data_IF_122247030807
#
_entry.id   IF_122247030807
#
_cell.length_a   1.000
_cell.length_b   1.000
_cell.length_c   1.000
_cell.angle_alpha   90.00
_cell.angle_beta   90.00
_cell.angle_gamma   90.00
#
_symmetry.space_group_name_H-M   'P 1'
#
loop_
_entity.id
_entity.type
_entity.pdbx_description
1 polymer ?
#
# COMPACT_ATOMS: atom_id res chain seq x y z
N UNK A 1 10.18 18.78 14.46
CA UNK A 1 9.28 18.63 14.17
C UNK A 1 9.08 19.59 13.34
N UNK A 2 8.29 19.63 12.31
CA UNK A 2 7.60 20.51 11.27
C UNK A 2 6.62 20.82 11.86
N UNK A 3 6.06 22.21 11.97
CA UNK A 3 4.62 22.52 12.55
C UNK A 3 3.75 23.34 11.16
N UNK A 4 2.97 22.32 11.19
CA UNK A 4 1.33 23.42 10.21
C UNK A 4 0.63 23.92 11.61
N UNK A 5 0.44 25.19 11.33
CA UNK A 5 -0.20 26.09 12.83
C UNK A 5 0.49 25.39 13.90
N UNK A 6 1.84 25.80 14.13
CA UNK A 6 2.56 25.53 15.21
C UNK A 6 2.43 24.32 15.99
N UNK A 7 1.57 23.18 15.47
CA UNK A 7 1.33 21.40 15.82
C UNK A 7 2.30 20.67 14.80
N UNK A 8 3.28 19.82 15.90
CA UNK A 8 4.08 18.33 15.40
C UNK A 8 2.85 17.45 14.64
N UNK A 9 3.30 16.98 13.54
CA UNK A 9 2.52 15.88 13.07
C UNK A 9 3.93 14.77 13.00
N UNK A 10 3.30 13.46 13.00
CA UNK A 10 3.57 12.49 11.82
C UNK A 10 3.27 12.41 10.88
N UNK A 11 3.53 12.13 9.64
CA UNK A 11 3.82 12.59 8.37
C UNK A 11 3.43 11.09 7.78
N UNK A 12 2.33 10.87 7.04
CA UNK A 12 2.56 9.31 5.96
C UNK A 12 2.45 9.58 4.72
N UNK A 13 3.02 9.65 3.75
CA UNK A 13 2.52 8.97 2.40
C UNK A 13 2.09 7.67 1.81
N UNK A 14 0.72 7.57 1.33
CA UNK A 14 -0.17 6.90 0.80
C UNK A 14 -0.11 6.81 -0.64
N UNK A 15 0.21 5.47 -0.83
CA UNK A 15 0.14 5.40 -2.93
C UNK A 15 -0.89 4.79 -3.04
N UNK A 16 -1.61 5.04 -4.06
CA UNK A 16 -2.94 4.16 -4.58
C UNK A 16 -4.15 5.10 -3.29
N UNK A 17 -3.97 6.15 -3.22
CA UNK A 17 -4.95 6.52 -2.06
C UNK A 17 -6.93 7.08 -2.70
N UNK A 18 -6.48 7.26 -4.03
CA UNK A 18 -7.73 7.69 -4.65
C UNK A 18 -8.96 6.33 -4.51
N UNK A 19 -8.97 5.54 -3.85
CA UNK A 19 -9.91 4.31 -3.39
C UNK A 19 -9.26 3.59 -2.48
N UNK A 20 -10.59 2.44 -2.34
CA UNK A 20 -10.41 1.12 -1.40
C UNK A 20 -9.72 1.44 -0.39
N UNK A 21 -9.22 0.25 0.01
CA UNK A 21 -7.60 0.32 0.93
C UNK A 21 -7.31 1.52 1.09
N UNK A 22 -6.29 2.53 0.15
CA UNK A 22 -5.51 3.30 0.22
C UNK A 22 -6.56 4.52 1.17
N UNK A 23 -7.71 4.81 0.26
CA UNK A 23 -8.72 5.86 0.85
C UNK A 23 -9.15 5.66 2.53
N UNK A 24 -9.36 4.22 2.65
CA UNK A 24 -9.87 4.07 3.79
C UNK A 24 -8.69 4.24 4.75
N UNK A 25 -6.80 3.89 4.78
CA UNK A 25 -5.70 4.36 5.36
C UNK A 25 -5.89 5.31 5.75
N UNK A 26 -5.91 6.58 4.44
CA UNK A 26 -5.77 7.90 4.59
C UNK A 26 -6.85 8.77 5.44
N UNK A 27 -7.96 7.73 5.59
CA UNK A 27 -9.26 8.47 5.96
C UNK A 27 -8.99 7.98 8.17
N UNK A 28 -8.55 6.48 8.36
CA UNK A 28 -7.85 5.85 9.60
C UNK A 28 -6.68 7.13 10.12
N UNK A 29 -5.59 6.88 9.16
CA UNK A 29 -4.48 8.09 9.88
C UNK A 29 -4.76 9.23 10.10
N UNK A 30 -5.73 10.08 9.19
CA UNK A 30 -5.94 11.30 9.17
C UNK A 30 -6.66 11.43 10.70
N UNK A 31 -7.51 10.63 11.33
CA UNK A 31 -8.23 10.08 12.39
C UNK A 31 -7.48 10.23 13.76
N UNK A 32 -6.34 9.58 13.92
CA UNK A 32 -5.29 9.45 14.50
C UNK A 32 -4.20 10.36 14.40
N UNK A 33 -4.51 11.57 13.73
CA UNK A 33 -3.72 12.58 14.09
C UNK A 33 -2.80 13.14 12.93
N UNK A 34 -2.63 11.79 11.81
CA UNK A 34 -1.30 12.28 11.09
C UNK A 34 -1.81 13.76 10.11
N UNK A 35 -0.91 14.06 9.65
CA UNK A 35 -0.87 14.17 8.45
C UNK A 35 -0.49 13.62 7.16
N UNK A 36 -1.39 13.61 6.08
CA UNK A 36 -1.19 12.90 5.19
C UNK A 36 -1.20 13.28 3.41
N UNK A 37 -0.26 12.60 3.07
CA UNK A 37 0.54 12.76 1.84
C UNK A 37 -0.79 11.34 0.83
N UNK A 38 -1.30 12.01 -0.42
CA UNK A 38 -2.25 11.56 -0.93
C UNK A 38 -1.74 11.06 -2.78
N UNK A 39 -1.16 9.97 -2.57
CA UNK A 39 -0.56 9.77 -3.63
C UNK A 39 -1.47 8.77 -5.22
N UNK A 40 -1.35 9.24 -5.98
CA UNK A 40 -1.96 8.26 -7.17
C UNK A 40 -2.47 9.11 -8.36
N UNK A 41 -2.44 7.98 -9.43
CA UNK A 41 -2.57 9.34 -10.45
C UNK A 41 -3.99 10.16 -11.14
N UNK A 42 -4.78 9.79 -10.41
CA UNK A 42 -5.98 10.79 -10.92
C UNK A 42 -6.65 11.85 -9.35
N UNK A 43 -5.42 13.01 -10.07
CA UNK A 43 -6.11 13.91 -9.33
C UNK A 43 -7.45 14.06 -8.67
N UNK A 44 -8.52 13.86 -9.27
CA UNK A 44 -9.97 13.92 -9.14
C UNK A 44 -10.66 13.17 -7.97
N UNK A 45 -10.14 11.80 -8.28
CA UNK A 45 -10.04 10.88 -6.79
C UNK A 45 -9.35 10.99 -5.79
N UNK A 46 -8.16 11.62 -5.73
CA UNK A 46 -7.31 12.23 -4.89
C UNK A 46 -7.89 13.32 -3.76
N UNK A 47 -8.75 14.17 -4.71
CA UNK A 47 -9.56 15.32 -4.11
C UNK A 47 -10.57 14.84 -3.31
N UNK A 48 -11.71 14.00 -4.17
CA UNK A 48 -12.91 13.58 -3.41
C UNK A 48 -12.67 12.84 -2.10
N UNK A 49 -11.35 11.90 -1.88
CA UNK A 49 -10.96 11.60 -0.31
C UNK A 49 -10.41 12.59 0.43
N UNK A 50 -10.17 13.60 0.32
CA UNK A 50 -9.77 14.85 1.25
C UNK A 50 -10.78 15.69 1.36
N UNK A 51 -11.57 15.89 0.68
CA UNK A 51 -13.13 16.71 0.89
C UNK A 51 -14.01 15.51 1.57
N UNK A 52 -13.76 14.34 1.62
CA UNK A 52 -14.53 13.51 2.25
C UNK A 52 -14.37 13.60 4.06
N UNK A 53 -12.88 14.59 4.29
CA UNK A 53 -12.27 14.44 5.48
C UNK A 53 -12.12 16.40 6.16
N UNK A 54 -13.15 16.52 5.76
CA UNK A 54 -13.23 18.33 6.21
C UNK A 54 -12.47 18.73 7.84
N UNK A 55 -12.47 18.04 7.90
CA UNK A 55 -12.20 18.42 9.55
C UNK A 55 -9.91 18.20 9.74
N UNK A 56 -9.89 17.72 8.82
CA UNK A 56 -8.71 17.31 8.49
C UNK A 56 -7.80 18.23 7.66
N UNK A 57 -8.60 19.03 6.56
CA UNK A 57 -8.30 19.13 5.39
C UNK A 57 -6.25 20.24 5.29
N UNK A 58 -6.24 20.54 6.66
CA UNK A 58 -5.13 21.08 6.66
C UNK A 58 -3.51 20.28 6.75
N UNK A 59 -4.24 19.39 7.19
CA UNK A 59 -3.21 18.23 7.10
C UNK A 59 -3.08 16.69 6.26
N UNK A 60 -3.98 17.30 5.57
CA UNK A 60 -4.04 16.87 3.85
C UNK A 60 -3.48 17.07 2.09
N UNK A 61 -2.47 16.36 2.08
CA UNK A 61 -2.24 16.78 0.34
C UNK A 61 -2.07 16.33 -0.02
N UNK A 62 -3.01 16.25 -1.23
CA UNK A 62 -3.04 15.09 -2.73
C UNK A 62 -2.11 15.73 -3.82
N UNK A 63 -1.14 15.06 -4.17
CA UNK A 63 -0.23 14.96 -5.08
C UNK A 63 -0.52 13.42 -6.34
N UNK A 64 -0.77 14.28 -7.39
CA UNK A 64 -1.07 13.45 -8.59
C UNK A 64 0.37 12.63 -8.73
N UNK A 65 0.48 11.21 -9.20
CA UNK A 65 1.46 10.50 -8.55
C UNK A 65 1.23 9.57 -9.76
N UNK A 66 2.64 9.25 -10.63
CA UNK A 66 2.22 8.03 -11.08
C UNK A 66 3.87 7.59 -10.62
N UNK A 67 3.85 6.06 -10.04
CA UNK A 67 4.63 4.97 -9.37
C UNK A 67 5.64 4.23 -9.85
N UNK A 68 5.15 4.29 -11.46
CA UNK A 68 5.92 3.89 -12.52
C UNK A 68 7.15 4.87 -13.05
N UNK A 69 6.84 5.88 -12.57
CA UNK A 69 7.91 7.32 -12.87
C UNK A 69 8.37 7.82 -12.31
N UNK A 70 10.17 7.31 -12.16
CA UNK A 70 10.89 7.65 -11.39
C UNK A 70 10.96 8.95 -10.30
N UNK A 71 10.80 10.13 -11.58
CA UNK A 71 10.79 11.50 -11.03
C UNK A 71 9.43 12.36 -10.54
N UNK A 72 8.15 11.37 -10.84
CA UNK A 72 7.03 11.48 -10.35
C UNK A 72 7.18 11.35 -9.07
N UNK A 73 7.40 9.72 -8.56
CA UNK A 73 8.12 9.21 -7.06
C UNK A 73 8.94 10.63 -6.59
N UNK A 74 10.28 11.00 -7.02
CA UNK A 74 10.90 11.90 -6.60
C UNK A 74 10.25 13.11 -6.40
N UNK A 75 9.09 14.25 -6.86
CA UNK A 75 8.52 14.87 -7.25
C UNK A 75 7.82 14.40 -5.86
N UNK A 76 7.06 13.60 -5.68
CA UNK A 76 6.06 13.71 -4.73
C UNK A 76 5.93 13.25 -3.21
N UNK A 77 7.62 12.38 -3.35
CA UNK A 77 8.25 12.78 -1.42
C UNK A 77 8.70 14.51 -1.16
N UNK A 78 9.45 14.96 -2.61
CA UNK A 78 9.84 16.51 -2.41
C UNK A 78 8.87 17.31 -1.71
N UNK A 79 7.45 17.46 -2.08
CA UNK A 79 6.00 17.71 -1.88
C UNK A 79 5.99 17.58 -0.55
N UNK A 80 6.19 15.91 -0.21
CA UNK A 80 6.25 15.65 1.06
C UNK A 80 7.09 16.68 1.79
N UNK A 81 7.95 16.62 2.25
CA UNK A 81 8.82 17.18 2.51
C UNK A 81 8.76 18.74 2.69
N UNK A 82 8.25 19.16 1.52
CA UNK A 82 8.23 20.77 1.47
C UNK A 82 7.27 21.30 2.17
N UNK A 83 6.11 20.38 2.65
CA UNK A 83 4.66 20.79 2.93
C UNK A 83 4.44 20.24 4.80
N UNK A 84 5.30 19.22 4.78
CA UNK A 84 4.87 18.55 6.46
C UNK A 84 6.48 18.71 6.92
N UNK A 85 8.00 18.62 5.90
CA UNK A 85 9.25 19.27 6.33
C UNK A 85 9.36 17.35 6.63
N UNK A 86 9.41 16.21 6.88
CA UNK A 86 9.29 15.03 6.72
C UNK A 86 8.49 13.76 6.21
N UNK A 87 8.82 12.37 6.18
CA UNK A 87 7.89 11.67 6.22
C UNK A 87 7.75 10.47 6.91
N UNK A 88 7.31 9.90 8.22
CA UNK A 88 7.62 8.91 9.15
C UNK A 88 7.03 7.52 8.60
N UNK A 89 6.01 7.35 7.77
CA UNK A 89 5.05 6.42 7.27
C UNK A 89 5.20 6.48 5.58
N UNK A 90 5.55 5.49 5.75
CA UNK A 90 5.15 5.07 3.97
C UNK A 90 4.28 3.98 3.65
N UNK A 91 2.86 4.06 3.26
CA UNK A 91 2.14 2.73 3.04
C UNK A 91 2.31 2.61 1.40
N UNK A 92 2.60 1.35 0.85
CA UNK A 92 3.21 1.16 -0.69
C UNK A 92 1.69 0.38 -0.84
N UNK A 93 0.64 1.15 -1.15
CA UNK A 93 -0.45 0.66 -1.25
C UNK A 93 -0.88 0.22 -3.13
N UNK A 94 -0.19 1.36 -3.98
CA UNK A 94 -0.51 1.44 -5.48
C UNK A 94 -0.21 -0.65 -5.80
N UNK A 95 -1.35 -0.70 -6.69
CA UNK A 95 -1.19 -2.00 -7.04
C UNK A 95 -2.18 -2.22 -8.33
N UNK A 96 -1.79 -2.91 -8.87
CA UNK A 96 -2.77 -3.34 -10.32
C UNK A 96 -2.60 -5.02 -10.09
N UNK A 97 -4.15 -5.08 -10.94
CA UNK A 97 -4.35 -7.00 -11.15
C UNK A 97 -4.28 -6.72 -13.07
N UNK A 98 -3.98 -8.15 -13.82
CA UNK A 98 -4.24 -8.71 -14.80
C UNK A 98 -5.85 -9.32 -15.03
N UNK A 99 -6.12 -9.29 -16.03
CA UNK A 99 -7.23 -10.31 -16.38
C UNK A 99 -6.83 -11.23 -16.16
N UNK A 100 -7.60 -12.51 -16.32
CA UNK A 100 -7.35 -13.66 -16.03
C UNK A 100 -7.21 -14.79 -17.21
N UNK A 101 -6.03 -14.66 -17.79
CA UNK A 101 -5.64 -15.52 -18.78
C UNK A 101 -4.95 -16.85 -18.71
N UNK A 102 -4.91 -17.61 -19.80
CA UNK A 102 -4.14 -18.82 -19.93
C UNK A 102 -2.52 -18.56 -19.69
N UNK A 103 -1.70 -19.23 -19.33
CA UNK A 103 -0.29 -18.70 -18.97
C UNK A 103 0.22 -18.62 -20.51
N UNK A 104 0.17 -19.32 -21.33
CA UNK A 104 0.68 -18.81 -22.50
C UNK A 104 0.25 -18.15 -23.15
N UNK A 105 -1.10 -17.53 -23.07
CA UNK A 105 -1.67 -16.35 -23.90
C UNK A 105 -1.38 -14.89 -23.50
N UNK A 106 -0.65 -14.94 -22.28
CA UNK A 106 -0.60 -13.37 -21.64
C UNK A 106 0.99 -12.99 -22.42
N UNK A 107 -0.02 -11.80 -22.84
CA UNK A 107 1.42 -10.59 -23.63
C UNK A 107 2.06 -10.06 -22.36
N UNK A 108 3.45 -9.96 -23.32
CA UNK A 108 4.41 -9.22 -22.27
C UNK A 108 4.12 -7.59 -21.55
N UNK A 109 3.66 -6.96 -22.47
CA UNK A 109 2.74 -5.93 -22.18
C UNK A 109 1.63 -6.28 -20.70
N UNK A 110 0.98 -6.56 -20.62
CA UNK A 110 0.32 -7.28 -19.52
C UNK A 110 0.83 -7.46 -18.24
N UNK A 111 1.93 -8.31 -18.53
CA UNK A 111 2.43 -8.92 -17.40
C UNK A 111 3.77 -7.44 -16.92
N UNK A 112 4.50 -6.91 -18.21
CA UNK A 112 5.44 -5.60 -17.89
C UNK A 112 4.26 -4.60 -17.12
N UNK A 113 3.39 -4.39 -17.14
CA UNK A 113 1.97 -3.31 -16.66
C UNK A 113 2.29 -3.85 -14.83
N UNK A 114 1.82 -5.03 -14.77
CA UNK A 114 1.83 -5.14 -13.26
C UNK A 114 2.88 -5.15 -12.70
N UNK A 115 4.19 -5.82 -13.28
CA UNK A 115 5.04 -5.42 -12.49
C UNK A 115 6.09 -4.00 -12.51
N UNK A 116 5.73 -2.99 -12.76
CA UNK A 116 5.75 -1.80 -12.94
C UNK A 116 5.42 -1.15 -12.06
N UNK A 117 3.64 -1.32 -12.12
CA UNK A 117 3.22 -1.36 -10.51
C UNK A 117 3.38 -1.63 -9.30
N UNK A 118 3.02 -3.14 -9.59
CA UNK A 118 3.08 -3.47 -8.07
C UNK A 118 4.66 -3.47 -7.11
N UNK A 119 5.65 -4.17 -8.28
CA UNK A 119 6.87 -4.11 -7.95
C UNK A 119 8.09 -3.18 -8.00
N UNK A 120 8.11 -2.66 -9.16
CA UNK A 120 9.04 -1.47 -9.37
C UNK A 120 8.02 -0.15 -8.89
N UNK A 121 7.23 0.55 -9.34
CA UNK A 121 6.41 1.84 -8.06
C UNK A 121 6.61 1.45 -6.83
N UNK A 122 6.59 -0.20 -6.07
CA UNK A 122 6.96 0.03 -4.46
C UNK A 122 8.45 0.16 -4.17
N UNK A 123 9.17 -0.15 -5.00
CA UNK A 123 10.74 -0.20 -5.00
C UNK A 123 10.88 1.63 -5.22
N UNK A 124 10.27 2.06 -5.99
CA UNK A 124 10.98 3.54 -6.08
C UNK A 124 10.51 4.01 -5.04
N UNK A 125 9.29 4.01 -4.58
CA UNK A 125 8.55 4.55 -3.34
C UNK A 125 9.68 4.25 -2.43
N UNK A 126 9.63 2.88 -2.05
CA UNK A 126 10.57 2.45 -1.11
C UNK A 126 12.18 3.81 -1.56
N UNK A 127 12.65 3.24 -1.94
CA UNK A 127 13.90 4.05 -2.10
C UNK A 127 13.97 5.85 -1.74
N UNK A 128 12.70 6.72 -2.35
CA UNK A 128 12.42 7.73 -1.93
C UNK A 128 12.51 7.84 -0.48
N UNK A 129 11.33 7.37 0.12
CA UNK A 129 11.18 7.18 1.64
C UNK A 129 12.68 6.83 2.21
N UNK A 130 13.15 5.82 1.99
CA UNK A 130 14.70 5.37 2.85
C UNK A 130 15.61 6.16 2.56
N UNK A 131 15.71 7.53 1.42
CA UNK A 131 16.28 8.49 1.65
C UNK A 131 15.52 9.99 2.42
N UNK A 132 14.39 9.76 2.09
CA UNK A 132 13.83 11.04 3.19
C UNK A 132 14.13 10.46 4.85
N UNK A 133 14.04 9.66 5.44
CA UNK A 133 14.11 8.83 6.31
C UNK A 133 15.35 8.95 7.03
N UNK A 134 16.02 8.64 6.35
CA UNK A 134 17.97 8.45 6.66
C UNK A 134 18.33 9.73 7.25
N UNK A 135 17.79 10.70 6.13
CA UNK A 135 18.44 12.21 6.24
C UNK A 135 17.72 13.26 6.77
N UNK A 136 16.55 13.03 7.68
CA UNK A 136 15.76 13.90 8.57
C UNK A 136 15.71 13.47 10.04
N UNK A 137 15.44 14.98 10.81
CA UNK A 137 15.53 14.94 11.93
C UNK A 137 14.43 15.05 12.58
N UNK A 138 13.67 14.31 13.79
CA UNK A 138 14.64 12.98 14.00
C UNK A 138 14.38 12.12 13.23
N UNK A 139 16.05 11.26 12.85
CA UNK A 139 15.66 10.18 11.97
C UNK A 139 15.21 9.23 12.43
N UNK A 140 14.71 8.05 10.98
CA UNK A 140 13.88 7.30 11.22
C UNK A 140 12.64 6.90 10.63
N UNK A 141 11.66 6.23 10.67
CA UNK A 141 10.63 6.07 9.82
C UNK A 141 9.97 4.19 9.63
N UNK A 142 8.65 4.36 9.00
CA UNK A 142 8.46 3.15 8.80
C UNK A 142 7.84 3.03 7.83
N UNK A 143 8.04 1.98 6.99
CA UNK A 143 7.85 1.28 5.78
C UNK A 143 6.68 0.35 5.99
N UNK A 144 5.32 0.39 4.98
CA UNK A 144 4.46 -0.65 5.14
C UNK A 144 4.27 -1.34 3.91
N UNK A 145 4.51 -2.37 3.56
CA UNK A 145 4.00 -2.99 2.19
C UNK A 145 2.94 -3.74 2.04
N UNK A 146 1.87 -3.26 1.14
CA UNK A 146 0.59 -4.06 0.72
C UNK A 146 0.92 -5.27 0.07
N UNK A 147 1.12 -6.17 0.88
CA UNK A 147 1.06 -7.78 0.28
C UNK A 147 0.24 -8.13 -0.42
N UNK A 148 0.19 -9.71 -0.17
CA UNK A 148 -1.55 -10.47 -0.69
C UNK A 148 -1.16 -11.71 0.11
N UNK A 149 -2.19 -12.64 0.37
CA UNK A 149 -2.18 -14.02 0.55
C UNK A 149 -1.71 -14.31 -0.74
N UNK A 150 -2.08 -14.02 -1.92
CA UNK A 150 -1.10 -14.35 -3.04
C UNK A 150 0.57 -14.54 -3.08
N UNK A 151 1.23 -14.13 -1.89
CA UNK A 151 2.17 -14.62 -1.79
C UNK A 151 2.86 -14.97 -1.25
N UNK A 152 1.50 -16.49 -1.10
CA UNK A 152 1.78 -17.74 -0.04
C UNK A 152 0.88 -18.62 -0.97
N UNK A 153 -0.58 -18.36 -1.35
CA UNK A 153 -1.35 -19.16 -2.09
C UNK A 153 -1.41 -18.87 -3.66
N UNK A 154 -1.46 -19.19 -4.38
CA UNK A 154 -1.98 -18.51 -5.82
C UNK A 154 -3.05 -19.18 -6.11
N UNK A 155 -3.44 -18.25 -6.94
CA UNK A 155 -5.31 -18.17 -7.50
C UNK A 155 -4.48 -18.63 -8.92
N UNK A 156 -5.46 -19.68 -9.94
CA UNK A 156 -5.69 -19.66 -11.67
C UNK A 156 -5.49 -18.89 -12.22
N UNK A 157 -4.54 -18.38 -13.30
CA UNK A 157 -5.03 -17.34 -13.95
C UNK A 157 -4.42 -16.13 -13.30
N UNK A 158 -3.41 -16.00 -12.46
CA UNK A 158 -2.84 -14.92 -11.53
C UNK A 158 -1.57 -14.66 -11.83
N UNK A 159 -1.01 -15.57 -12.55
CA UNK A 159 0.81 -15.33 -12.49
C UNK A 159 1.23 -14.27 -12.10
N UNK A 160 0.91 -13.05 -13.15
CA UNK A 160 1.71 -11.46 -12.96
C UNK A 160 1.62 -10.85 -11.35
N UNK A 161 -0.06 -10.79 -11.19
CA UNK A 161 -0.30 -10.46 -9.75
C UNK A 161 0.66 -11.27 -8.74
N UNK A 162 0.44 -13.24 -8.83
CA UNK A 162 1.30 -14.03 -7.86
C UNK A 162 2.88 -13.61 -7.80
N UNK A 163 3.12 -13.17 -9.06
CA UNK A 163 4.67 -13.14 -8.94
C UNK A 163 5.20 -11.76 -7.90
N UNK A 164 4.59 -10.46 -8.70
CA UNK A 164 4.54 -9.51 -7.51
C UNK A 164 4.69 -9.52 -6.68
N UNK A 165 3.54 -10.27 -6.06
CA UNK A 165 3.45 -10.02 -4.42
C UNK A 165 4.56 -11.06 -3.69
N UNK A 166 4.75 -12.07 -4.30
CA UNK A 166 5.68 -12.84 -3.70
C UNK A 166 7.37 -12.12 -3.53
N UNK A 167 7.16 -11.06 -4.95
CA UNK A 167 8.55 -10.47 -5.00
C UNK A 167 8.69 -9.00 -3.77
N UNK A 168 7.48 -8.86 -3.44
CA UNK A 168 7.29 -7.65 -2.47
C UNK A 168 8.27 -8.47 -1.19
N UNK A 169 7.64 -9.70 -1.01
CA UNK A 169 8.14 -10.19 0.30
C UNK A 169 8.94 -10.34 0.34
N UNK A 170 10.20 -10.03 -0.56
CA UNK A 170 11.74 -10.06 -0.65
C UNK A 170 12.09 -8.83 -0.46
N UNK A 171 11.82 -7.97 -1.16
CA UNK A 171 11.50 -6.40 -1.08
C UNK A 171 11.46 -5.63 0.54
N UNK A 172 10.63 -6.69 1.20
CA UNK A 172 9.91 -5.96 2.56
C UNK A 172 10.97 -6.80 3.64
N UNK A 173 11.96 -7.44 3.37
CA UNK A 173 12.60 -8.48 4.13
C UNK A 173 14.39 -7.58 4.21
N UNK A 174 14.69 -7.49 2.60
CA UNK A 174 15.58 -6.44 2.64
C UNK A 174 15.94 -4.95 2.88
N UNK A 175 14.96 -4.81 2.83
CA UNK A 175 14.34 -3.23 3.29
C UNK A 175 14.54 -3.42 4.87
N UNK A 176 13.85 -4.20 5.13
CA UNK A 176 14.09 -4.19 6.81
C UNK A 176 15.21 -3.82 7.43
N UNK A 177 16.32 -5.34 6.71
CA UNK A 177 17.45 -5.50 6.77
C UNK A 177 18.64 -4.31 6.47
N UNK A 178 18.24 -3.36 5.48
CA UNK A 178 19.35 -2.50 5.56
C UNK A 178 18.88 -1.12 6.02
N UNK A 179 17.50 -1.14 6.59
CA UNK A 179 16.91 -0.16 7.30
C UNK A 179 17.40 -0.07 8.79
N UNK A 180 17.77 -1.13 9.45
CA UNK A 180 18.50 -1.01 10.98
C UNK A 180 19.28 -0.50 11.21
N UNK A 181 20.51 0.70 10.57
CA UNK A 181 21.25 1.28 10.79
C UNK A 181 20.97 2.98 11.33
N UNK A 182 19.71 2.77 10.52
CA UNK A 182 18.65 4.31 10.20
C UNK A 182 17.63 4.01 10.82
N UNK A 183 17.17 2.98 11.84
CA UNK A 183 16.05 3.50 12.53
C UNK A 183 14.80 3.39 11.59
N UNK A 184 14.96 2.96 10.53
CA UNK A 184 13.86 2.52 9.39
C UNK A 184 13.86 1.25 9.33
N UNK A 185 12.06 0.97 10.01
CA UNK A 185 10.98 -0.22 10.15
C UNK A 185 10.47 -0.18 9.02
N UNK A 186 10.69 -1.74 8.29
CA UNK A 186 9.94 -1.97 7.39
C UNK A 186 8.92 -3.47 7.42
N UNK A 187 7.59 -3.83 6.94
CA UNK A 187 6.66 -4.89 7.31
C UNK A 187 5.54 -4.94 6.51
N UNK A 188 4.53 -6.25 6.30
CA UNK A 188 4.16 -6.54 5.05
C UNK A 188 2.66 -6.72 5.92
N UNK A 189 1.81 -6.32 5.21
CA UNK A 189 0.51 -6.33 5.30
C UNK A 189 -0.15 -7.11 4.08
N UNK A 190 -0.10 -8.74 4.53
CA UNK A 190 -0.98 -9.39 3.26
C UNK A 190 -2.44 -9.81 3.84
N UNK A 191 -3.30 -9.03 2.33
CA UNK A 191 -4.67 -9.19 2.09
C UNK A 191 -5.08 -10.11 1.76
N UNK A 192 -6.11 -11.05 2.51
CA UNK A 192 -7.24 -11.48 1.51
C UNK A 192 -8.14 -11.01 1.09
N UNK A 193 -8.98 -10.69 0.02
CA UNK A 193 -10.34 -10.65 0.16
C UNK A 193 -11.04 -9.13 0.40
N UNK A 194 -10.42 -8.47 0.28
CA UNK A 194 -10.83 -7.06 1.07
C UNK A 194 -12.19 -6.38 -0.03
N UNK A 195 -12.59 -5.20 0.55
CA UNK A 195 -14.03 -5.09 -0.22
C UNK A 195 -13.26 -4.08 -0.99
N UNK A 196 -13.49 -4.29 -2.40
CA UNK A 196 -12.59 -2.87 -3.34
C UNK A 196 -13.51 -3.32 -4.58
N UNK A 197 -13.04 -1.98 -5.35
CA UNK A 197 -13.49 -2.42 -7.15
C UNK A 197 -12.64 -3.26 -7.83
N UNK A 198 -11.72 -3.67 -7.31
CA UNK A 198 -10.39 -4.56 -7.78
C UNK A 198 -10.87 -5.73 -7.14
N UNK A 199 -11.76 -5.91 -6.38
CA UNK A 199 -12.37 -7.19 -5.80
C UNK A 199 -13.56 -7.90 -5.96
N UNK A 200 -14.36 -6.32 -7.20
CA UNK A 200 -15.68 -6.58 -6.80
C UNK A 200 -16.35 -8.31 -7.90
N UNK A 201 -15.78 -8.78 -9.14
CA UNK A 201 -15.49 -10.24 -9.78
C UNK A 201 -15.75 -10.81 -8.18
N UNK A 202 -15.08 -11.19 -7.04
CA UNK A 202 -14.74 -12.24 -6.47
C UNK A 202 -16.10 -12.49 -5.73
N UNK A 203 -16.97 -11.50 -5.46
CA UNK A 203 -18.34 -11.46 -5.46
C UNK A 203 -19.41 -12.14 -6.49
N UNK A 204 -19.09 -11.96 -7.05
CA UNK A 204 -20.02 -12.84 -8.55
C UNK A 204 -19.54 -14.17 -8.71
N UNK A 205 -18.55 -14.60 -8.58
CA UNK A 205 -17.45 -15.60 -8.88
C UNK A 205 -15.80 -15.65 -9.28
N UNK A 206 -15.27 -16.44 -8.69
CA UNK A 206 -13.88 -16.63 -9.48
C UNK A 206 -13.29 -17.91 -9.72
N UNK A 207 -12.43 -18.17 -10.78
CA UNK A 207 -11.91 -19.38 -10.52
C UNK A 207 -11.33 -20.00 -9.52
N UNK A 208 -11.72 -21.42 -9.15
CA UNK A 208 -10.72 -22.19 -7.82
C UNK A 208 -10.13 -23.41 -8.31
N UNK A 209 -9.33 -23.50 -7.33
CA UNK A 209 -8.26 -24.73 -8.28
C UNK A 209 -8.63 -26.16 -8.24
N UNK A 210 -10.03 -26.88 -7.99
CA UNK A 210 -10.93 -27.78 -8.40
C UNK A 210 -11.65 -27.56 -10.09
N UNK A 211 -11.00 -26.29 -10.33
CA UNK A 211 -11.64 -25.97 -12.02
C UNK A 211 -13.21 -25.27 -11.67
N UNK A 212 -13.79 -25.02 -10.36
CA UNK A 212 -15.23 -24.57 -10.43
C UNK A 212 -15.11 -23.24 -9.84
N UNK A 213 -16.18 -22.80 -10.48
CA UNK A 213 -16.27 -20.93 -10.19
C UNK A 213 -17.20 -20.87 -8.99
N UNK A 214 -17.09 -19.68 -8.14
CA UNK A 214 -17.42 -19.57 -6.69
C UNK A 214 -17.59 -18.39 -6.37
N UNK A 215 -18.31 -17.76 -5.55
CA UNK A 215 -18.12 -16.55 -4.99
C UNK A 215 -17.15 -16.74 -3.37
N UNK A 216 -16.60 -15.83 -3.18
CA UNK A 216 -15.78 -15.75 -2.27
C UNK A 216 -15.99 -14.21 -1.43
N UNK A 217 -16.46 -14.41 -0.02
CA UNK A 217 -16.55 -13.55 1.15
C UNK A 217 -15.79 -12.70 0.84
N UNK A 218 -16.04 -11.50 1.48
CA UNK A 218 -15.05 -10.37 1.71
C UNK A 218 -15.22 -9.36 2.36
N UNK A 219 -14.01 -8.81 3.41
CA UNK A 219 -14.34 -8.18 4.76
C UNK A 219 -14.23 -6.76 4.36
N UNK A 220 -14.31 -5.82 5.18
CA UNK A 220 -14.45 -4.52 4.87
C UNK A 220 -12.97 -3.76 4.42
N UNK A 221 -12.65 -3.18 3.60
CA UNK A 221 -11.83 -1.95 3.34
C UNK A 221 -11.50 -1.19 4.57
N UNK A 222 -12.15 -0.84 5.40
CA UNK A 222 -11.94 -0.09 6.85
C UNK A 222 -10.90 -1.40 7.90
N UNK A 223 -11.80 -2.48 8.00
CA UNK A 223 -11.09 -3.80 8.49
C UNK A 223 -9.28 -3.53 8.50
N UNK A 224 -9.12 -3.71 6.99
CA UNK A 224 -7.69 -3.34 6.94
C UNK A 224 -7.08 -1.95 7.11
N UNK A 225 -7.39 -0.51 6.43
CA UNK A 225 -7.20 0.57 6.98
C UNK A 225 -7.19 0.35 8.62
N UNK A 226 -7.76 -0.13 9.63
CA UNK A 226 -7.61 -0.16 10.86
C UNK A 226 -6.20 -1.05 11.62
N UNK A 227 -5.98 -2.22 10.54
CA UNK A 227 -4.79 -2.88 10.63
C UNK A 227 -3.35 -2.35 10.13
N UNK A 228 -3.67 -1.80 9.42
CA UNK A 228 -2.59 -0.58 8.92
C UNK A 228 -2.56 0.47 9.97
N UNK A 229 -3.05 1.41 10.59
CA UNK A 229 -2.89 2.14 11.55
C UNK A 229 -2.27 1.41 12.92
N UNK A 230 -2.75 0.45 12.92
CA UNK A 230 -1.83 -0.52 13.95
C UNK A 230 -0.50 -0.81 13.98
N UNK A 231 -0.40 -0.77 12.92
CA UNK A 231 1.16 -1.09 12.53
C UNK A 231 2.16 0.25 12.37
N UNK A 232 1.22 1.22 11.91
CA UNK A 232 2.07 2.80 11.80
C UNK A 232 2.18 3.20 13.46
N UNK A 233 1.18 2.75 14.11
CA UNK A 233 1.14 3.43 15.90
C UNK A 233 2.20 2.67 16.64
N UNK A 234 2.36 1.81 16.32
CA UNK A 234 3.73 1.18 16.80
C UNK A 234 5.20 1.79 16.71
N UNK A 235 6.00 2.29 18.10
CA UNK A 235 7.16 2.63 18.27
C UNK A 235 8.37 1.92 17.35
N UNK A 236 9.07 2.50 16.96
CA UNK A 236 10.38 2.05 15.82
C UNK A 236 10.87 0.89 16.28
N UNK A 237 11.45 0.85 17.47
CA UNK A 237 11.89 -0.12 18.07
C UNK A 237 10.93 -1.40 18.17
N UNK A 238 9.62 -1.46 17.88
CA UNK A 238 8.66 -2.44 17.80
C UNK A 238 8.36 -2.85 16.11
N UNK A 239 8.43 -3.35 15.75
CA UNK A 239 7.86 -4.21 14.07
C UNK A 239 6.63 -5.31 13.97
N UNK A 240 5.91 -5.34 13.62
CA UNK A 240 5.14 -6.34 12.88
C UNK A 240 5.99 -6.31 11.47
N UNK A 241 6.68 -7.71 11.80
CA UNK A 241 7.23 -7.78 9.75
C UNK A 241 6.47 -8.54 8.55
N UNK A 242 5.59 -9.07 9.72
CA UNK A 242 4.09 -10.02 8.57
C UNK A 242 3.08 -9.75 9.43
N UNK A 243 1.60 -9.55 8.56
CA UNK A 243 0.70 -9.10 9.30
C UNK A 243 -0.46 -10.01 7.80
N UNK A 244 -1.01 -11.03 8.45
CA UNK A 244 -2.39 -11.39 7.45
C UNK A 244 -3.66 -11.17 8.18
N UNK A 245 -4.44 -10.18 7.58
CA UNK A 245 -5.85 -10.29 7.40
C UNK A 245 -6.60 -10.49 6.50
N UNK A 246 -8.01 -10.93 6.46
CA UNK A 246 -8.70 -12.10 5.39
C UNK A 246 -10.19 -12.37 6.08
N UNK A 247 -10.82 -12.31 5.18
CA UNK A 247 -12.48 -12.40 5.56
C UNK A 247 -12.35 -13.85 5.79
N UNK A 248 -12.81 -13.91 7.10
CA UNK A 248 -12.86 -15.04 8.14
C UNK A 248 -13.69 -16.41 6.85
N UNK A 249 -14.58 -16.40 6.11
CA UNK A 249 -14.83 -17.21 5.30
C UNK A 249 -14.16 -17.29 3.81
N UNK A 250 -13.63 -16.87 3.65
CA UNK A 250 -12.81 -17.00 2.36
C UNK A 250 -11.74 -18.21 2.72
N UNK A 251 -11.65 -19.13 1.28
CA UNK A 251 -11.14 -20.57 1.34
C UNK A 251 -9.56 -20.23 1.20
N UNK A 252 -8.91 -19.78 2.10
CA UNK A 252 -7.70 -19.62 2.04
C UNK A 252 -7.21 -20.74 3.36
N UNK A 253 -7.07 -20.84 4.25
CA UNK A 253 -6.92 -22.46 5.17
C UNK A 253 -7.62 -23.69 4.77
N UNK A 254 -6.95 -24.46 4.43
CA UNK A 254 -8.11 -26.06 3.95
C UNK A 254 -7.84 -25.84 2.57
N UNK A 255 -7.44 -24.79 1.63
CA UNK A 255 -7.17 -24.73 0.04
C UNK A 255 -6.28 -25.51 -0.30
N UNK A 256 -6.75 -27.19 -0.45
CA UNK A 256 -5.74 -28.54 -0.43
C UNK A 256 -5.82 -28.73 -2.23
#
# INVERSE_FOLDING_TARGET
MPCVNGQSYRVAVVTGAGSGIGAGVVAELARDGWAVVLAGRRADALARVAAGLPDHADRLEAVATDVTDEESVRALFDRAVARFGRVDLLFNNAGSGAPPRDLDTIPLAEWQAVVDVNLTGAFLCTREAFRVMRHQDPRGGRIINNGSISAHTPRPQSIAYTATKHAITGLTKSTALDGRPYDIACGQIDIGNAATDMTERMAQGIPQADGSVRPEPRMAAADVARAVAYMAGLPLDANVATMTVMATKMPYIGRG
#
